data_IF_175113881960
#
_entry.id   IF_175113881960
#
_cell.length_a   1.000
_cell.length_b   1.000
_cell.length_c   1.000
_cell.angle_alpha   90.00
_cell.angle_beta   90.00
_cell.angle_gamma   90.00
#
_symmetry.space_group_name_H-M   'P 1'
#
loop_
_entity.id
_entity.type
_entity.pdbx_description
1 polymer ?
#
# COMPACT_ATOMS: atom_id res chain seq x y z
N UNK A 1 -46.93 -30.72 -35.38
CA UNK A 1 -47.48 -29.17 -35.31
C UNK A 1 -48.08 -28.61 -34.37
N UNK A 2 -47.51 -28.76 -32.85
CA UNK A 2 -47.83 -28.43 -31.77
C UNK A 2 -46.49 -27.72 -31.00
N UNK A 3 -47.09 -26.18 -30.46
CA UNK A 3 -46.00 -25.71 -29.96
C UNK A 3 -45.17 -26.24 -28.37
N UNK A 4 -43.74 -26.28 -28.41
CA UNK A 4 -43.33 -26.00 -27.25
C UNK A 4 -42.45 -24.76 -26.88
N UNK A 5 -42.74 -23.61 -27.44
CA UNK A 5 -42.29 -22.64 -27.86
C UNK A 5 -42.44 -21.66 -26.15
N UNK A 6 -43.33 -21.78 -24.77
CA UNK A 6 -42.87 -21.07 -24.26
C UNK A 6 -42.22 -21.82 -23.41
N UNK A 7 -42.22 -22.56 -22.89
CA UNK A 7 -40.97 -23.09 -21.79
C UNK A 7 -39.34 -22.74 -22.07
N UNK A 8 -39.39 -22.73 -22.96
CA UNK A 8 -37.67 -22.25 -23.23
C UNK A 8 -37.19 -20.83 -23.20
N UNK A 9 -38.62 -20.03 -23.14
CA UNK A 9 -38.03 -18.20 -22.98
C UNK A 9 -38.27 -17.60 -21.58
N UNK A 10 -39.01 -18.86 -20.75
CA UNK A 10 -39.14 -18.62 -19.05
C UNK A 10 -37.93 -19.06 -18.82
N UNK A 11 -37.20 -19.82 -19.43
CA UNK A 11 -35.76 -20.66 -19.15
C UNK A 11 -35.02 -19.68 -19.21
N UNK A 12 -35.08 -19.00 -20.58
CA UNK A 12 -33.61 -17.87 -20.70
C UNK A 12 -33.38 -16.97 -19.25
N UNK A 13 -35.07 -16.46 -19.14
CA UNK A 13 -35.13 -15.16 -18.27
C UNK A 13 -34.95 -15.55 -16.93
N UNK A 14 -34.82 -16.72 -16.36
CA UNK A 14 -34.71 -17.36 -15.06
C UNK A 14 -32.69 -17.59 -15.20
N UNK A 15 -32.44 -18.43 -16.04
CA UNK A 15 -30.51 -18.05 -15.82
C UNK A 15 -30.39 -16.90 -16.30
N UNK A 16 -30.52 -15.68 -16.76
CA UNK A 16 -30.09 -14.32 -16.79
C UNK A 16 -30.21 -13.62 -15.83
N UNK A 17 -31.40 -13.69 -14.75
CA UNK A 17 -31.87 -13.66 -13.31
C UNK A 17 -30.85 -13.92 -12.45
N UNK A 18 -30.64 -15.41 -12.44
CA UNK A 18 -29.57 -16.16 -11.68
C UNK A 18 -28.09 -15.33 -12.02
N UNK A 19 -27.56 -15.02 -13.12
CA UNK A 19 -26.11 -14.75 -13.54
C UNK A 19 -26.38 -13.38 -12.87
N UNK A 20 -27.59 -12.08 -13.00
CA UNK A 20 -27.51 -11.24 -12.44
C UNK A 20 -27.57 -11.01 -11.13
N UNK A 21 -28.02 -12.01 -10.46
CA UNK A 21 -27.79 -12.37 -8.78
C UNK A 21 -26.41 -12.56 -8.03
N UNK A 22 -25.79 -13.46 -9.01
CA UNK A 22 -24.38 -13.95 -8.77
C UNK A 22 -23.66 -12.87 -8.95
N UNK A 23 -23.57 -12.33 -9.78
CA UNK A 23 -22.45 -11.33 -10.38
C UNK A 23 -22.59 -10.52 -9.83
N UNK A 24 -23.83 -9.42 -8.90
CA UNK A 24 -24.24 -8.71 -7.95
C UNK A 24 -23.47 -9.06 -6.81
N UNK A 25 -23.82 -10.52 -6.27
CA UNK A 25 -23.40 -10.59 -5.18
C UNK A 25 -21.91 -11.06 -5.16
N UNK A 26 -21.35 -10.94 -6.12
CA UNK A 26 -19.31 -11.37 -6.42
C UNK A 26 -19.14 -10.06 -6.16
N UNK A 27 -19.57 -8.92 -6.70
CA UNK A 27 -19.11 -7.64 -6.77
C UNK A 27 -19.61 -6.99 -5.14
N UNK A 28 -20.65 -7.09 -4.82
CA UNK A 28 -21.12 -7.02 -3.38
C UNK A 28 -19.91 -7.94 -2.39
N UNK A 29 -19.56 -8.70 -2.11
CA UNK A 29 -18.29 -9.44 -1.88
C UNK A 29 -16.88 -8.71 -2.03
N UNK A 30 -16.82 -8.30 -3.39
CA UNK A 30 -15.31 -7.98 -3.89
C UNK A 30 -15.51 -6.43 -2.92
N UNK A 31 -16.46 -5.51 -2.99
CA UNK A 31 -16.17 -4.14 -2.46
C UNK A 31 -15.81 -4.62 -1.11
N UNK A 32 -16.78 -5.42 -0.25
CA UNK A 32 -16.77 -5.63 0.98
C UNK A 32 -15.12 -6.20 2.01
N UNK A 33 -14.57 -7.20 1.21
CA UNK A 33 -13.31 -7.42 1.38
C UNK A 33 -12.38 -6.04 1.35
N UNK A 34 -12.34 -5.62 -0.01
CA UNK A 34 -11.56 -3.91 -0.31
C UNK A 34 -11.88 -3.57 1.15
N UNK A 35 -13.15 -3.19 1.66
CA UNK A 35 -12.89 -1.99 2.99
C UNK A 35 -12.43 -2.82 3.86
N UNK A 36 -13.07 -4.05 4.08
CA UNK A 36 -11.74 -4.77 5.22
C UNK A 36 -10.67 -4.53 5.34
N UNK A 37 -9.83 -4.65 3.78
CA UNK A 37 -8.52 -4.86 3.43
C UNK A 37 -8.00 -3.71 4.08
N UNK A 38 -8.59 -2.41 3.92
CA UNK A 38 -8.42 -0.92 4.36
C UNK A 38 -8.20 -0.62 6.04
N UNK A 39 -9.55 -1.24 6.12
CA UNK A 39 -10.04 -1.43 7.96
C UNK A 39 -8.82 -1.96 8.83
N UNK A 40 -8.40 -3.33 8.29
CA UNK A 40 -7.25 -4.18 8.66
C UNK A 40 -6.06 -3.32 9.06
N UNK A 41 -5.57 -2.61 7.82
CA UNK A 41 -4.17 -2.01 7.91
C UNK A 41 -4.75 -0.28 8.40
N UNK A 42 -5.44 -0.15 8.77
CA UNK A 42 -5.95 1.16 9.56
C UNK A 42 -5.54 0.36 11.13
N UNK A 43 -6.35 -0.67 11.30
CA UNK A 43 -6.78 -1.05 12.86
C UNK A 43 -4.87 -1.67 13.36
N UNK A 44 -4.44 -2.08 12.44
CA UNK A 44 -3.06 -2.65 12.75
C UNK A 44 -2.04 -1.53 12.50
N UNK A 45 -1.85 0.41 11.96
CA UNK A 45 -1.38 1.12 12.57
C UNK A 45 -1.64 1.81 13.91
N UNK A 46 -3.02 1.74 14.22
CA UNK A 46 -3.45 2.46 15.45
C UNK A 46 -2.96 1.47 16.73
N UNK A 47 -2.94 -0.06 16.45
CA UNK A 47 -2.35 -0.93 17.60
C UNK A 47 -1.17 -0.92 17.70
N UNK A 48 0.02 -0.88 16.83
CA UNK A 48 1.32 0.07 16.38
C UNK A 48 1.80 1.09 17.24
N UNK A 49 0.61 1.91 17.52
CA UNK A 49 0.75 3.75 18.37
C UNK A 49 1.30 4.30 17.13
N UNK A 50 1.20 4.48 15.98
CA UNK A 50 1.16 4.85 14.72
C UNK A 50 -0.31 5.52 14.45
N UNK A 51 -0.34 6.94 14.71
CA UNK A 51 -1.68 7.63 14.47
C UNK A 51 -2.09 7.84 13.06
N UNK A 52 -2.91 7.04 12.33
CA UNK A 52 -3.01 7.47 11.22
C UNK A 52 -4.65 7.41 10.67
N UNK A 53 -5.26 8.49 10.07
CA UNK A 53 -6.58 8.70 10.38
C UNK A 53 -6.91 8.24 8.88
N UNK A 54 -8.42 7.23 9.12
CA UNK A 54 -8.90 7.04 7.57
C UNK A 54 -8.69 7.53 6.21
N UNK A 55 -9.11 9.01 6.38
CA UNK A 55 -8.85 10.34 5.51
C UNK A 55 -7.44 10.26 4.96
N UNK A 56 -6.35 10.22 5.87
CA UNK A 56 -4.84 10.18 5.12
C UNK A 56 -4.65 8.67 4.11
N UNK A 57 -5.45 7.49 4.58
CA UNK A 57 -5.22 6.40 3.89
C UNK A 57 -5.69 6.77 2.67
N UNK A 58 -7.22 7.08 2.47
CA UNK A 58 -7.79 7.72 0.97
C UNK A 58 -6.96 8.85 0.51
N UNK A 59 -6.43 9.82 0.87
CA UNK A 59 -5.61 10.54 0.41
C UNK A 59 -4.13 9.92 -0.38
N UNK A 60 -4.07 9.08 0.42
CA UNK A 60 -2.30 7.99 -0.39
C UNK A 60 -3.17 7.54 -1.45
N UNK A 61 -4.10 7.25 -1.29
CA UNK A 61 -4.89 6.14 -2.97
C UNK A 61 -4.85 7.21 -4.04
N UNK A 62 -5.00 8.08 -3.56
CA UNK A 62 -5.37 9.68 -4.54
C UNK A 62 -4.09 10.19 -5.48
N UNK A 63 -2.91 10.35 -4.23
CA UNK A 63 -1.76 10.28 -4.52
C UNK A 63 -0.88 9.40 -5.26
N UNK A 64 -1.51 8.12 -5.80
CA UNK A 64 -1.11 7.02 -6.07
C UNK A 64 0.33 6.23 -5.32
N UNK A 65 0.05 6.65 -3.68
CA UNK A 65 0.84 6.12 -3.06
C UNK A 65 0.66 4.78 -2.88
N UNK A 66 0.95 3.47 -2.27
CA UNK A 66 0.57 2.68 -1.89
C UNK A 66 0.82 2.37 -0.08
N UNK A 67 -0.47 2.40 0.33
CA UNK A 67 -1.09 3.13 1.71
C UNK A 67 -0.19 1.94 2.77
N UNK A 68 -0.11 0.49 2.44
CA UNK A 68 0.35 -0.72 2.87
C UNK A 68 1.88 -0.21 3.27
N UNK A 69 2.65 0.28 1.90
CA UNK A 69 4.15 0.14 2.32
C UNK A 69 4.56 1.23 2.90
N UNK A 70 3.90 1.87 3.18
CA UNK A 70 3.80 3.78 4.27
C UNK A 70 3.73 3.15 5.32
N UNK A 71 2.57 2.33 5.68
CA UNK A 71 2.21 2.46 6.96
C UNK A 71 3.03 1.35 7.71
N UNK A 72 3.50 0.07 6.56
CA UNK A 72 4.21 -0.86 7.31
C UNK A 72 5.48 -0.07 7.55
N UNK A 73 6.19 0.91 6.72
CA UNK A 73 7.47 1.70 7.23
C UNK A 73 7.46 2.78 8.47
N UNK A 74 6.31 3.36 8.42
CA UNK A 74 5.92 4.50 9.83
C UNK A 74 6.34 3.09 11.05
N UNK A 75 4.66 1.99 11.17
CA UNK A 75 5.51 1.01 11.51
C UNK A 75 6.35 0.52 12.44
N UNK A 76 7.70 0.27 11.52
CA UNK A 76 8.61 -0.08 11.74
C UNK A 76 9.87 1.34 12.07
N UNK A 77 9.86 2.08 11.50
CA UNK A 77 10.34 3.55 12.54
C UNK A 77 10.05 3.87 13.80
N UNK A 78 8.85 3.67 13.84
CA UNK A 78 7.78 3.92 15.56
C UNK A 78 8.43 2.95 16.22
N UNK A 79 8.37 1.82 15.96
CA UNK A 79 8.83 0.34 16.95
C UNK A 79 10.48 0.41 17.12
N UNK A 80 11.13 1.52 16.03
CA UNK A 80 12.88 1.34 15.99
C UNK A 80 13.00 2.71 16.76
N UNK A 81 12.04 3.47 17.52
CA UNK A 81 12.08 4.65 17.69
C UNK A 81 13.55 5.58 16.51
N UNK A 82 12.73 5.96 15.91
CA UNK A 82 13.68 7.01 15.04
C UNK A 82 12.15 7.65 14.40
N UNK A 83 11.12 7.33 14.45
CA UNK A 83 10.15 8.45 14.07
C UNK A 83 9.82 9.79 14.26
N UNK A 84 10.54 9.84 16.38
CA UNK A 84 9.89 10.83 16.74
C UNK A 84 11.33 11.23 16.76
N UNK A 85 12.62 10.90 16.75
CA UNK A 85 13.81 11.56 16.75
C UNK A 85 13.94 12.37 16.29
N UNK A 86 14.28 13.41 16.25
CA UNK A 86 14.12 14.75 15.31
C UNK A 86 15.95 14.68 14.86
N UNK A 87 16.76 13.91 15.23
CA UNK A 87 17.73 13.57 14.40
C UNK A 87 17.95 12.85 13.05
N UNK A 88 16.88 12.13 12.75
CA UNK A 88 16.61 11.55 11.63
C UNK A 88 15.48 12.63 10.86
N UNK A 89 14.64 13.33 11.49
CA UNK A 89 13.93 14.34 10.51
C UNK A 89 12.86 13.55 9.44
N UNK A 90 12.65 12.01 10.32
CA UNK A 90 11.67 11.77 9.17
C UNK A 90 9.85 11.72 10.02
N UNK A 91 8.97 12.15 8.66
CA UNK A 91 7.92 12.53 8.51
C UNK A 91 7.15 11.61 7.84
N UNK A 92 6.01 11.50 7.94
CA UNK A 92 4.84 11.20 6.95
C UNK A 92 4.95 11.09 5.43
N UNK A 93 4.80 12.74 5.27
CA UNK A 93 5.01 13.40 3.88
C UNK A 93 6.30 13.10 3.09
N UNK A 94 7.57 12.90 4.10
CA UNK A 94 8.85 12.84 3.79
C UNK A 94 8.79 11.12 2.91
N UNK A 95 8.04 10.46 3.74
CA UNK A 95 7.95 8.60 3.24
C UNK A 95 7.30 8.42 1.96
N UNK A 96 5.73 9.68 1.98
CA UNK A 96 5.02 9.21 0.59
C UNK A 96 5.93 10.03 -0.52
N UNK A 97 6.41 10.99 -0.59
CA UNK A 97 7.31 12.02 -1.33
C UNK A 97 8.65 10.82 -2.18
N UNK A 98 9.80 10.45 -1.30
CA UNK A 98 10.73 9.33 -1.38
C UNK A 98 9.67 8.00 -1.45
N UNK A 99 8.78 7.97 -2.13
CA UNK A 99 7.78 6.76 -2.47
C UNK A 99 7.43 7.27 -3.80
N UNK A 100 6.85 8.41 -4.20
CA UNK A 100 6.21 9.09 -5.38
C UNK A 100 7.85 9.35 -6.17
N UNK A 101 8.84 9.65 -5.70
CA UNK A 101 9.88 9.66 -6.31
C UNK A 101 10.32 8.42 -6.95
N UNK A 102 9.69 7.32 -6.45
CA UNK A 102 9.90 5.71 -6.99
C UNK A 102 11.18 5.07 -6.32
N UNK A 103 11.86 5.46 -5.11
CA UNK A 103 12.10 5.43 -3.59
C UNK A 103 12.14 4.19 -3.15
N UNK A 104 12.51 3.10 -2.82
CA UNK A 104 12.20 2.03 -1.87
C UNK A 104 12.27 2.18 -0.27
N UNK A 105 11.25 2.96 0.34
CA UNK A 105 10.92 3.58 1.62
C UNK A 105 11.14 2.22 2.65
N UNK A 106 10.85 1.20 2.88
CA UNK A 106 11.03 -0.33 3.62
C UNK A 106 12.75 -0.57 3.65
N UNK A 107 13.53 -0.11 2.18
CA UNK A 107 15.16 -0.31 2.64
C UNK A 107 15.33 0.86 2.82
N UNK A 108 14.97 2.12 2.93
CA UNK A 108 16.03 3.43 3.72
C UNK A 108 15.44 3.24 5.06
N UNK A 109 14.12 2.59 5.84
CA UNK A 109 14.19 2.62 7.16
C UNK A 109 14.56 1.30 7.86
N UNK A 110 14.93 0.54 6.77
CA UNK A 110 15.60 -0.58 7.54
C UNK A 110 17.37 -0.04 7.43
N UNK A 111 17.76 0.95 6.36
CA UNK A 111 19.23 1.17 6.48
C UNK A 111 19.33 2.44 7.87
N UNK A 112 18.06 3.12 7.93
CA UNK A 112 18.26 3.90 9.08
C UNK A 112 18.45 3.04 10.66
N UNK A 113 17.37 1.94 10.74
CA UNK A 113 17.51 0.95 11.86
C UNK A 113 19.19 0.61 11.89
N UNK A 114 19.58 0.02 10.94
CA UNK A 114 20.57 0.11 10.93
C UNK A 114 21.81 0.40 11.73
N UNK A 115 21.39 1.87 10.88
CA UNK A 115 22.49 2.68 11.39
C UNK A 115 22.51 3.08 13.10
N UNK A 116 21.35 3.35 13.20
CA UNK A 116 21.46 3.30 14.30
C UNK A 116 21.42 2.24 15.36
N UNK A 117 21.43 1.14 15.06
CA UNK A 117 22.11 0.04 15.79
C UNK A 117 23.82 -0.11 16.02
N UNK A 118 24.25 1.03 14.66
CA UNK A 118 25.61 0.67 14.64
C UNK A 118 26.43 1.80 15.03
N UNK A 119 25.32 3.05 15.31
CA UNK A 119 25.93 4.34 16.28
C UNK A 119 26.41 5.23 14.92
N UNK A 120 25.92 4.99 13.78
CA UNK A 120 26.42 5.78 12.44
C UNK A 120 25.49 7.07 12.64
N UNK A 121 25.52 8.30 12.13
CA UNK A 121 24.84 9.35 11.98
C UNK A 121 24.33 9.30 10.61
N UNK A 122 23.10 8.82 10.78
CA UNK A 122 22.39 8.91 9.38
C UNK A 122 21.03 9.53 9.57
N UNK A 123 20.86 10.32 8.71
CA UNK A 123 19.47 11.18 8.41
C UNK A 123 18.62 10.55 7.04
N UNK A 124 17.45 10.67 7.78
CA UNK A 124 17.03 10.33 6.50
C UNK A 124 17.07 10.86 5.12
N UNK A 125 17.49 12.23 4.93
CA UNK A 125 17.58 12.65 3.23
C UNK A 125 18.82 11.87 2.89
N UNK A 126 19.89 11.67 3.56
CA UNK A 126 21.15 10.86 3.24
C UNK A 126 21.06 9.47 2.70
N UNK A 127 19.93 9.17 3.70
CA UNK A 127 19.43 7.66 3.14
C UNK A 127 18.99 7.22 1.87
N UNK A 128 17.98 8.49 1.83
CA UNK A 128 17.18 8.09 0.46
C UNK A 128 17.98 9.18 -0.69
N UNK A 129 18.73 9.79 -0.72
CA UNK A 129 19.51 10.04 -1.81
C UNK A 129 20.50 8.58 -2.24
N UNK A 130 20.98 8.23 -0.83
CA UNK A 130 21.60 6.53 -1.32
C UNK A 130 21.01 5.76 -1.75
N UNK A 131 19.81 5.67 -1.69
CA UNK A 131 18.73 4.63 -2.18
C UNK A 131 18.48 4.75 -3.65
N UNK A 132 18.56 6.07 -3.88
CA UNK A 132 17.98 6.40 -5.53
C UNK A 132 19.77 6.73 -6.43
N UNK A 133 20.33 6.85 -5.86
CA UNK A 133 21.61 6.83 -6.06
C UNK A 133 21.79 5.19 -6.99
N UNK A 134 21.78 4.37 -5.93
CA UNK A 134 22.00 2.42 -6.27
C UNK A 134 21.05 2.15 -6.80
N UNK A 135 20.25 3.06 -7.21
CA UNK A 135 18.87 1.90 -8.15
C UNK A 135 19.60 2.84 -9.54
N UNK A 136 20.22 3.92 -9.60
CA UNK A 136 20.53 4.67 -10.97
C UNK A 136 21.70 3.66 -11.44
N UNK A 137 23.05 3.32 -10.65
CA UNK A 137 23.96 2.41 -11.20
C UNK A 137 23.81 1.15 -10.94
N UNK A 138 22.79 0.43 -10.87
CA UNK A 138 22.61 -0.80 -11.04
C UNK A 138 21.78 -0.96 -12.22
N UNK A 139 20.78 -0.27 -12.64
CA UNK A 139 19.99 0.46 -14.05
C UNK A 139 21.06 0.53 -14.99
N UNK A 140 21.89 1.59 -15.03
CA UNK A 140 23.01 1.63 -15.78
C UNK A 140 24.25 0.01 -15.69
N UNK A 141 24.21 -0.88 -14.93
CA UNK A 141 25.15 -1.61 -14.81
C UNK A 141 25.01 -2.69 -15.87
N UNK A 142 23.26 -2.93 -15.76
CA UNK A 142 22.57 -3.67 -16.50
C UNK A 142 22.40 -3.69 -17.92
N UNK A 143 22.61 -2.16 -18.57
CA UNK A 143 22.01 -2.04 -19.74
C UNK A 143 23.42 -2.07 -20.22
N UNK A 144 24.49 -2.08 -19.78
CA UNK A 144 26.11 -2.21 -20.24
C UNK A 144 26.16 -3.77 -20.82
N UNK A 145 25.45 -4.18 -20.36
CA UNK A 145 25.56 -5.86 -20.53
C UNK A 145 24.79 -6.64 -22.19
#
# INVERSE_FOLDING_TARGET
MTCNLPIIAMQDGQILLLVVIVVGLLVALAILVQFARLGSLWLQAFASGVPVSMIRLLAMKLRRVNPRTIIEAEIQATQADIMHDPKFGITADLLENHYILGGDVPRVIQALVAAKRSGIELDFKQAADIDLADHDILTRAVAER
#
